data_IF_985241506372
#
_entry.id   IF_985241506372
#
_cell.length_a   1.000
_cell.length_b   1.000
_cell.length_c   1.000
_cell.angle_alpha   90.00
_cell.angle_beta   90.00
_cell.angle_gamma   90.00
#
_symmetry.space_group_name_H-M   'P 1'
#
loop_
_entity.id
_entity.type
_entity.pdbx_description
1 polymer ?
#
# COMPACT_ATOMS: atom_id res chain seq x y z
N UNK A 1 30.98 15.53 38.25
CA UNK A 1 29.41 15.82 37.58
C UNK A 1 29.18 16.12 36.19
N UNK A 2 28.61 15.13 35.36
CA UNK A 2 28.51 15.66 34.04
C UNK A 2 27.40 15.50 33.60
N UNK A 3 26.87 16.86 34.14
CA UNK A 3 25.33 17.84 34.13
C UNK A 3 24.93 18.52 32.61
N UNK A 4 25.32 19.11 32.15
CA UNK A 4 25.39 20.45 31.09
C UNK A 4 24.86 19.63 29.96
N UNK A 5 25.98 18.66 29.64
CA UNK A 5 25.57 18.28 28.12
C UNK A 5 24.59 17.16 27.85
N UNK A 6 24.14 16.43 29.03
CA UNK A 6 23.18 15.43 29.25
C UNK A 6 21.38 15.97 29.29
N UNK A 7 21.71 17.71 29.68
CA UNK A 7 20.93 18.31 29.32
C UNK A 7 20.28 18.91 28.23
N UNK A 8 21.53 19.50 27.37
CA UNK A 8 21.58 20.04 26.06
C UNK A 8 20.86 18.94 25.15
N UNK A 9 21.39 17.95 25.18
CA UNK A 9 21.09 16.45 24.54
C UNK A 9 19.90 16.27 24.86
N UNK A 10 19.05 16.51 25.86
CA UNK A 10 17.78 15.53 26.14
C UNK A 10 17.01 17.09 25.44
N UNK A 11 17.09 18.76 25.79
CA UNK A 11 16.40 19.75 25.10
C UNK A 11 16.51 19.29 23.41
N UNK A 12 17.64 18.98 22.75
CA UNK A 12 17.75 19.02 21.41
C UNK A 12 16.57 17.45 20.50
N UNK A 13 16.77 16.93 21.40
CA UNK A 13 15.73 15.59 21.38
C UNK A 13 14.08 16.04 21.65
N UNK A 14 14.02 16.74 22.36
CA UNK A 14 12.57 16.96 22.98
C UNK A 14 12.12 18.27 21.41
N UNK A 15 13.04 19.39 21.24
CA UNK A 15 12.60 19.95 20.16
C UNK A 15 12.29 19.47 18.70
N UNK A 16 13.33 18.32 18.83
CA UNK A 16 13.28 17.57 17.32
C UNK A 16 11.68 16.67 17.62
N UNK A 17 11.56 16.37 18.54
CA UNK A 17 10.53 15.44 18.54
C UNK A 17 9.32 16.42 18.67
N UNK A 18 9.36 17.84 18.86
CA UNK A 18 8.03 18.68 18.51
C UNK A 18 8.00 19.15 17.38
N UNK A 19 9.00 19.13 16.58
CA UNK A 19 8.99 19.63 15.00
C UNK A 19 8.39 18.59 14.52
N UNK A 20 8.63 17.03 14.83
CA UNK A 20 8.08 15.98 14.03
C UNK A 20 6.71 16.28 14.66
N UNK A 21 6.01 16.52 15.80
CA UNK A 21 5.00 16.39 15.92
C UNK A 21 4.12 17.80 15.29
N UNK A 22 4.56 18.68 15.51
CA UNK A 22 4.09 19.83 14.57
C UNK A 22 4.38 20.03 12.87
N UNK A 23 4.96 18.55 12.77
CA UNK A 23 5.11 18.32 11.07
C UNK A 23 3.97 17.93 11.02
N UNK A 24 3.59 16.45 11.41
CA UNK A 24 2.56 15.40 11.51
C UNK A 24 0.78 16.25 12.17
N UNK A 25 1.42 17.37 12.57
CA UNK A 25 -0.38 17.80 12.65
C UNK A 25 -0.62 18.90 11.53
N UNK A 26 0.47 19.64 10.98
CA UNK A 26 0.38 19.92 9.41
C UNK A 26 -0.32 19.39 8.60
N UNK A 27 0.92 18.17 8.78
CA UNK A 27 0.39 17.21 7.41
C UNK A 27 -1.59 16.98 7.72
N UNK A 28 -1.80 16.56 9.44
CA UNK A 28 -2.90 16.64 8.93
C UNK A 28 -3.96 17.93 8.83
N UNK A 29 -4.21 18.83 9.32
CA UNK A 29 -4.50 19.95 8.78
C UNK A 29 -4.99 19.96 7.22
N UNK A 30 -3.69 19.50 6.60
CA UNK A 30 -3.79 19.48 5.14
C UNK A 30 -4.28 18.41 4.21
N UNK A 31 -4.32 17.02 5.03
CA UNK A 31 -4.94 15.88 4.39
C UNK A 31 -6.95 16.25 5.13
N UNK A 32 -7.22 16.71 5.99
CA UNK A 32 -8.45 17.01 6.67
C UNK A 32 -9.11 17.86 6.04
N UNK A 33 -8.44 19.08 5.18
CA UNK A 33 -8.69 20.00 4.15
C UNK A 33 -9.33 19.01 2.97
N UNK A 34 -8.48 18.12 2.17
CA UNK A 34 -8.64 17.39 1.47
C UNK A 34 -10.21 16.60 1.46
N UNK A 35 -10.47 16.25 2.67
CA UNK A 35 -11.33 15.41 2.98
C UNK A 35 -12.56 16.43 3.12
N UNK A 36 -12.61 17.39 4.11
CA UNK A 36 -13.69 18.63 3.92
C UNK A 36 -14.07 19.24 2.83
N UNK A 37 -13.64 19.60 1.72
CA UNK A 37 -13.78 20.08 0.16
C UNK A 37 -14.59 18.97 -0.37
N UNK A 38 -14.56 17.91 0.02
CA UNK A 38 -15.84 16.49 -0.87
C UNK A 38 -17.12 16.66 0.05
N UNK A 39 -16.42 16.94 1.44
CA UNK A 39 -18.03 16.63 2.01
C UNK A 39 -17.91 17.76 3.40
N UNK A 40 -18.88 18.75 3.40
CA UNK A 40 -18.21 19.47 4.47
C UNK A 40 -18.91 18.72 6.25
N UNK A 41 -17.94 18.52 7.12
CA UNK A 41 -18.31 18.95 8.51
C UNK A 41 -16.98 18.84 9.21
N UNK A 42 -16.38 19.57 9.89
CA UNK A 42 -15.38 19.52 10.64
C UNK A 42 -15.84 19.05 11.93
N UNK A 43 -15.01 17.98 12.43
CA UNK A 43 -15.31 17.26 13.07
C UNK A 43 -14.29 16.39 13.78
N UNK A 44 -13.83 16.89 15.30
CA UNK A 44 -12.40 16.22 15.29
C UNK A 44 -12.27 14.94 15.69
N UNK A 45 -12.06 13.54 14.65
CA UNK A 45 -12.63 12.33 15.00
C UNK A 45 -12.00 11.86 16.34
N UNK A 46 -13.24 10.69 16.77
CA UNK A 46 -12.75 10.44 17.77
C UNK A 46 -11.43 8.84 17.58
N UNK A 47 -10.76 8.52 17.94
CA UNK A 47 -9.57 7.64 17.94
C UNK A 47 -10.17 6.36 17.61
N UNK A 48 -11.14 5.84 18.22
CA UNK A 48 -12.02 4.68 17.26
C UNK A 48 -12.90 4.90 15.82
N UNK A 49 -12.82 6.46 15.23
CA UNK A 49 -13.30 6.73 14.04
C UNK A 49 -12.44 7.03 13.06
N UNK A 50 -11.20 7.12 13.74
CA UNK A 50 -9.89 7.13 13.01
C UNK A 50 -9.30 5.41 12.81
N UNK A 51 -9.30 4.85 13.77
CA UNK A 51 -9.02 3.54 13.46
C UNK A 51 -10.30 2.59 12.54
N UNK A 52 -11.29 3.28 12.28
CA UNK A 52 -12.19 2.78 11.53
C UNK A 52 -12.05 2.84 10.05
N UNK A 53 -11.90 4.15 10.05
CA UNK A 53 -11.55 4.89 8.42
C UNK A 53 -10.18 4.02 8.35
N UNK A 54 -9.23 3.66 8.94
CA UNK A 54 -8.02 3.24 8.39
C UNK A 54 -8.03 2.35 8.21
N UNK A 55 -8.92 1.25 8.82
CA UNK A 55 -9.47 -0.05 8.25
C UNK A 55 -9.84 -0.24 6.86
N UNK A 56 -11.21 0.97 7.23
CA UNK A 56 -12.14 0.73 5.79
C UNK A 56 -11.05 1.16 4.64
N UNK A 57 -10.23 2.06 4.40
CA UNK A 57 -8.85 2.68 3.91
C UNK A 57 -8.04 1.30 3.20
N UNK A 58 -7.33 0.43 4.66
CA UNK A 58 -7.22 -0.49 4.27
C UNK A 58 -7.74 -1.72 3.45
N UNK A 59 -8.68 -2.18 3.67
CA UNK A 59 -9.95 -3.13 2.81
C UNK A 59 -9.95 -2.48 1.59
N UNK A 60 -10.04 -1.59 1.31
CA UNK A 60 -10.56 -0.47 0.04
C UNK A 60 -9.15 -0.89 -1.09
N UNK A 61 -7.93 -0.44 -0.28
CA UNK A 61 -6.46 -0.80 -1.17
C UNK A 61 -6.08 -1.91 -1.39
N UNK A 62 -6.74 -3.13 -0.09
CA UNK A 62 -6.06 -4.49 -0.43
C UNK A 62 -6.95 -5.10 -1.86
N UNK A 63 -8.13 -4.90 -1.91
CA UNK A 63 -9.00 -4.92 -3.14
C UNK A 63 -9.17 -4.25 -4.07
N UNK A 64 -8.27 -3.61 -4.26
CA UNK A 64 -8.24 -2.70 -5.58
C UNK A 64 -6.70 -3.57 -6.04
N UNK A 65 -5.95 -3.57 -4.95
CA UNK A 65 -4.64 -4.39 -5.31
C UNK A 65 -4.81 -5.60 -5.97
N UNK A 66 -6.06 -6.73 -5.37
CA UNK A 66 -6.33 -7.81 -5.64
C UNK A 66 -6.53 -7.72 -7.09
N UNK A 67 -7.77 -7.03 -7.38
CA UNK A 67 -8.15 -6.87 -8.60
C UNK A 67 -6.78 -6.58 -9.61
N UNK A 68 -6.12 -5.93 -9.32
CA UNK A 68 -5.32 -5.22 -10.36
C UNK A 68 -4.00 -6.32 -10.43
N UNK A 69 -3.18 -7.00 -9.53
CA UNK A 69 -2.91 -8.32 -9.16
C UNK A 69 -3.10 -9.35 -10.15
N UNK A 70 -5.05 -9.71 -10.58
CA UNK A 70 -5.68 -10.72 -11.07
C UNK A 70 -5.71 -10.36 -12.76
N UNK A 71 -5.59 -8.92 -13.06
CA UNK A 71 -5.38 -8.22 -14.26
C UNK A 71 -3.99 -8.67 -15.04
N UNK A 72 -2.97 -8.63 -13.80
CA UNK A 72 -1.37 -8.40 -13.94
C UNK A 72 -1.28 -10.44 -14.93
N UNK A 73 -1.83 -11.21 -13.67
CA UNK A 73 -1.78 -12.86 -13.93
C UNK A 73 -2.53 -13.18 -15.41
N UNK A 74 -3.33 -12.52 -15.76
CA UNK A 74 -4.25 -12.63 -16.98
C UNK A 74 -3.42 -12.16 -18.10
N UNK A 75 -2.59 -10.81 -17.96
CA UNK A 75 -1.85 -10.39 -18.96
C UNK A 75 -0.07 -10.61 -19.18
N UNK A 76 0.23 -11.33 -18.23
CA UNK A 76 1.70 -11.82 -18.21
C UNK A 76 1.65 -13.61 -18.77
N UNK A 77 0.56 -14.28 -19.35
CA UNK A 77 0.34 -15.16 -19.81
C UNK A 77 1.64 -15.57 -20.79
N UNK A 78 2.26 -16.47 -20.87
CA UNK A 78 3.37 -16.94 -21.48
C UNK A 78 5.12 -16.62 -21.29
N UNK A 79 5.11 -15.17 -20.29
CA UNK A 79 5.97 -15.46 -19.69
C UNK A 79 7.12 -16.34 -19.13
N UNK A 80 8.45 -16.09 -18.94
CA UNK A 80 8.82 -16.80 -18.28
C UNK A 80 7.94 -17.52 -16.66
N UNK A 81 8.11 -19.13 -16.57
CA UNK A 81 6.96 -19.75 -15.41
C UNK A 81 7.43 -18.93 -13.88
N UNK A 82 9.15 -18.84 -13.74
CA UNK A 82 9.04 -18.10 -12.39
C UNK A 82 8.64 -16.78 -12.26
N UNK A 83 8.45 -16.02 -13.27
CA UNK A 83 7.91 -14.53 -13.36
C UNK A 83 6.53 -14.69 -13.16
N UNK A 84 6.00 -15.75 -13.95
CA UNK A 84 4.63 -16.11 -13.85
C UNK A 84 4.19 -16.77 -12.21
N UNK A 85 4.93 -17.01 -11.48
CA UNK A 85 4.14 -17.88 -9.96
C UNK A 85 4.91 -16.88 -9.31
N UNK A 86 5.92 -16.21 -9.42
CA UNK A 86 6.11 -14.83 -8.37
C UNK A 86 5.24 -14.17 -8.60
N UNK A 87 4.04 -13.69 -9.83
CA UNK A 87 3.07 -12.68 -9.61
C UNK A 87 1.82 -13.19 -9.08
N UNK A 88 1.54 -14.75 -8.88
CA UNK A 88 0.37 -15.50 -8.65
C UNK A 88 0.99 -15.63 -6.96
N UNK A 89 1.93 -15.48 -6.63
CA UNK A 89 2.24 -15.37 -5.33
C UNK A 89 2.03 -14.11 -4.55
N UNK A 90 1.80 -13.10 -5.03
CA UNK A 90 2.18 -11.65 -5.29
C UNK A 90 0.38 -11.45 -4.84
N UNK A 91 -0.79 -12.45 -6.02
CA UNK A 91 -2.04 -12.15 -5.63
C UNK A 91 -2.65 -13.22 -4.03
N UNK A 92 -2.08 -14.40 -3.88
CA UNK A 92 -2.20 -14.88 -2.98
C UNK A 92 -1.72 -14.26 -1.47
N UNK A 93 -1.04 -13.30 -1.36
CA UNK A 93 -0.70 -12.59 -0.86
C UNK A 93 -1.20 -11.37 -0.31
N UNK A 94 -1.55 -10.75 -0.96
CA UNK A 94 -2.43 -10.22 -1.27
C UNK A 94 -4.16 -10.42 -0.91
N UNK A 95 -4.16 -11.27 -1.21
CA UNK A 95 -5.76 -12.28 -0.56
C UNK A 95 -5.91 -12.67 0.67
N UNK A 96 -4.69 -13.74 1.39
CA UNK A 96 -4.32 -13.07 2.77
C UNK A 96 -4.47 -11.92 3.53
N UNK A 97 -3.74 -10.77 3.02
CA UNK A 97 -3.94 -9.78 3.57
C UNK A 97 -5.43 -9.01 3.42
N UNK A 98 -5.99 -8.64 2.78
CA UNK A 98 -7.18 -8.29 2.39
C UNK A 98 -8.28 -9.45 3.91
N UNK A 99 -8.06 -10.67 3.44
CA UNK A 99 -8.97 -11.57 4.17
C UNK A 99 -8.98 -10.93 5.66
N UNK A 100 -7.79 -11.47 5.90
CA UNK A 100 -7.52 -10.66 7.26
C UNK A 100 -7.97 -8.82 7.96
N UNK A 101 -8.28 -8.04 6.84
CA UNK A 101 -8.30 -6.81 7.31
C UNK A 101 -10.00 -6.67 6.75
N UNK A 102 -10.74 -7.88 6.01
CA UNK A 102 -11.99 -7.72 5.71
C UNK A 102 -13.17 -8.43 7.00
N UNK A 103 -12.29 -9.28 8.14
CA UNK A 103 -12.73 -9.76 9.11
C UNK A 103 -13.11 -8.37 10.40
N UNK A 104 -11.73 -7.89 10.55
CA UNK A 104 -11.91 -6.68 11.25
C UNK A 104 -12.53 -6.07 11.50
N UNK A 105 -13.36 -5.13 12.64
CA UNK A 105 -14.28 -4.09 12.86
C UNK A 105 -13.28 -3.23 13.56
N UNK A 106 -12.05 -3.61 14.26
CA UNK A 106 -10.87 -2.41 14.81
C UNK A 106 -9.79 -3.17 14.71
N UNK A 107 -8.58 -2.02 15.22
CA UNK A 107 -7.34 -2.95 15.16
C UNK A 107 -7.03 -3.63 15.97
N UNK A 108 -7.89 -3.74 17.16
CA UNK A 108 -8.10 -4.78 18.29
C UNK A 108 -8.38 -6.39 17.97
N UNK A 109 -9.20 -6.20 16.39
CA UNK A 109 -9.57 -7.59 16.27
C UNK A 109 -8.33 -7.94 14.97
N UNK A 110 -7.25 -7.84 15.14
CA UNK A 110 -6.23 -8.09 14.16
C UNK A 110 -5.30 -8.07 15.23
N UNK A 111 -4.76 -9.97 14.55
CA UNK A 111 -3.58 -10.58 15.03
C UNK A 111 -2.41 -9.45 14.81
N UNK A 112 -0.90 -9.34 16.27
CA UNK A 112 -0.51 -8.66 16.22
C UNK A 112 0.63 -8.45 15.10
N UNK A 113 0.67 -9.90 14.48
CA UNK A 113 1.56 -10.00 13.36
C UNK A 113 1.19 -9.79 12.21
N UNK A 114 -0.48 -9.56 11.90
CA UNK A 114 -1.03 -9.27 10.37
C UNK A 114 0.13 -7.91 9.81
N UNK A 115 0.03 -6.24 10.84
CA UNK A 115 0.69 -5.73 10.38
C UNK A 115 2.22 -5.81 10.07
N UNK A 116 2.48 -6.31 10.68
CA UNK A 116 4.32 -6.46 10.51
C UNK A 116 4.34 -7.42 9.84
N UNK A 117 3.39 -8.41 9.09
CA UNK A 117 4.00 -9.15 8.40
C UNK A 117 3.41 -8.95 7.24
N UNK A 118 2.26 -8.08 6.95
CA UNK A 118 1.84 -7.83 6.29
C UNK A 118 2.91 -6.76 5.43
N UNK A 119 3.40 -5.37 5.81
CA UNK A 119 4.35 -4.39 5.39
C UNK A 119 5.93 -5.57 4.54
N UNK A 120 6.40 -6.51 5.67
CA UNK A 120 7.13 -7.74 4.83
C UNK A 120 6.59 -8.22 3.34
N UNK A 121 5.71 -8.71 3.49
CA UNK A 121 5.13 -9.34 2.77
C UNK A 121 4.64 -8.22 1.32
N UNK A 122 3.90 -7.44 1.01
CA UNK A 122 3.71 -6.42 0.36
C UNK A 122 5.11 -5.84 -0.20
N UNK A 123 6.60 -5.60 0.64
CA UNK A 123 7.71 -5.36 0.07
C UNK A 123 8.01 -6.90 -0.48
N UNK A 124 7.95 -7.89 -0.77
CA UNK A 124 8.56 -9.09 -1.13
C UNK A 124 7.20 -8.58 -2.76
N UNK A 125 6.26 -8.71 -2.30
CA UNK A 125 5.22 -8.45 -3.58
C UNK A 125 5.62 -7.03 -4.83
N UNK A 126 6.31 -5.98 -3.91
CA UNK A 126 6.97 -5.14 -4.54
C UNK A 126 8.01 -5.79 -5.46
N UNK A 127 8.89 -5.98 -4.64
CA UNK A 127 10.00 -6.59 -5.41
C UNK A 127 9.89 -7.47 -6.82
N UNK A 128 9.21 -8.34 -6.71
CA UNK A 128 8.37 -9.39 -8.18
C UNK A 128 7.86 -8.60 -8.69
N UNK A 129 7.26 -7.11 -8.60
CA UNK A 129 6.61 -7.06 -9.39
C UNK A 129 7.72 -5.60 -10.58
N UNK A 130 8.63 -5.07 -9.96
CA UNK A 130 10.13 -4.65 -9.68
C UNK A 130 10.99 -6.16 -10.92
N UNK A 131 11.01 -6.54 -10.57
CA UNK A 131 11.61 -7.98 -11.13
C UNK A 131 10.94 -8.11 -12.80
N UNK A 132 9.52 -8.32 -12.24
CA UNK A 132 8.57 -8.45 -14.16
C UNK A 132 8.91 -7.13 -14.77
N UNK A 133 8.75 -6.17 -14.21
CA UNK A 133 9.31 -5.20 -15.17
C UNK A 133 10.74 -4.57 -15.92
N UNK A 134 11.56 -5.28 -14.82
CA UNK A 134 12.97 -5.32 -15.47
C UNK A 134 12.96 -6.07 -16.62
N UNK A 135 12.49 -7.57 -16.66
CA UNK A 135 12.39 -8.75 -17.47
C UNK A 135 11.85 -8.30 -18.69
N UNK A 136 10.18 -7.16 -18.66
CA UNK A 136 9.57 -6.99 -19.46
C UNK A 136 10.66 -5.43 -20.36
N UNK A 137 11.69 -4.95 -19.79
CA UNK A 137 12.44 -3.47 -20.42
C UNK A 137 13.55 -4.34 -20.97
N UNK A 138 14.02 -5.77 -20.76
CA UNK A 138 15.05 -6.34 -21.64
C UNK A 138 15.34 -6.88 -22.06
N UNK A 139 13.81 -7.57 -22.63
CA UNK A 139 13.66 -8.84 -23.13
C UNK A 139 12.24 -8.44 -23.84
N UNK A 140 12.08 -8.98 -25.05
CA UNK A 140 10.80 -9.27 -25.77
C UNK A 140 10.66 -10.52 -25.75
N UNK A 141 9.80 -11.11 -24.93
CA UNK A 141 9.16 -12.36 -24.86
C UNK A 141 8.76 -12.35 -26.01
N UNK A 142 9.02 -13.74 -26.66
CA UNK A 142 8.34 -14.21 -28.12
C UNK A 142 6.96 -14.94 -27.48
N UNK A 143 7.04 -15.74 -26.42
CA UNK A 143 5.44 -16.68 -26.00
C UNK A 143 4.94 -15.41 -25.54
N UNK A 144 4.62 -13.99 -25.26
CA UNK A 144 4.18 -13.63 -24.41
C UNK A 144 2.93 -13.07 -25.19
N UNK A 145 1.59 -13.69 -24.91
CA UNK A 145 0.46 -13.06 -25.02
C UNK A 145 0.28 -11.93 -25.07
N UNK A 146 0.02 -11.01 -25.89
CA UNK A 146 -0.43 -9.57 -25.52
C UNK A 146 -1.78 -9.24 -26.03
N UNK A 147 -2.60 -8.67 -25.37
CA UNK A 147 -3.99 -8.16 -26.12
C UNK A 147 -4.79 -7.89 -25.16
N UNK A 148 -6.33 -7.76 -25.13
CA UNK A 148 -7.06 -7.69 -26.52
C UNK A 148 -6.20 -7.04 -27.89
N UNK A 149 -6.40 -7.67 -28.48
CA UNK A 149 -6.26 -6.08 -29.59
C UNK A 149 -7.32 -6.46 -30.93
N UNK A 150 -7.90 -5.22 -30.91
CA UNK A 150 -8.73 -5.22 -32.30
C UNK A 150 -8.65 -4.74 -33.38
N UNK A 151 -8.77 -5.43 -34.72
CA UNK A 151 -8.25 -5.06 -35.87
C UNK A 151 -9.19 -3.43 -36.05
N UNK A 152 -8.45 -2.61 -37.09
CA UNK A 152 -9.04 -1.13 -37.01
C UNK A 152 -10.18 -1.00 -38.30
N UNK A 153 -11.27 -0.91 -38.50
CA UNK A 153 -12.07 -0.62 -39.19
C UNK A 153 -11.30 0.05 -40.80
N UNK A 154 -10.85 -0.26 -41.83
CA UNK A 154 -10.41 0.65 -42.65
C UNK A 154 -11.74 0.80 -43.57
N UNK A 155 -12.02 1.96 -43.24
CA UNK A 155 -13.09 2.79 -43.99
C UNK A 155 -12.90 3.01 -45.23
N UNK A 156 -13.48 2.18 -46.32
CA UNK A 156 -12.95 1.79 -47.86
C UNK A 156 -14.30 2.82 -48.58
#
# INVERSE_FOLDING_TARGET
LPLPQMEVFKQGFNQKLQEVQEKLHQMWLDWSRRFSEEGGVERSAEPEEMESLALLMAQRTTQQLQVTCCKIVSAIRGLPSDLQDKVKQSLSTIEELHAAFSVAKSFRDLPSSVLIQGRRKLAVVQEYMEELLEYLKNNTPLSWLVGPFSPREEVV
#
